data_IF_040327860652
#
_entry.id   IF_040327860652
#
_cell.length_a   1.000
_cell.length_b   1.000
_cell.length_c   1.000
_cell.angle_alpha   90.00
_cell.angle_beta   90.00
_cell.angle_gamma   90.00
#
_symmetry.space_group_name_H-M   'P 1'
#
loop_
_entity.id
_entity.type
_entity.pdbx_description
1 polymer ?
#
# COMPACT_ATOMS: atom_id res chain seq x y z
N UNK A 1 14.51 -15.04 -28.07
CA UNK A 1 13.61 -13.73 -28.01
C UNK A 1 12.89 -14.34 -27.00
N UNK A 2 12.80 -13.99 -25.46
CA UNK A 2 12.23 -13.84 -24.33
C UNK A 2 10.96 -13.62 -24.98
N UNK A 3 9.58 -14.37 -24.91
CA UNK A 3 8.40 -13.84 -24.80
C UNK A 3 7.77 -12.97 -23.47
N UNK A 4 8.59 -11.57 -23.91
CA UNK A 4 7.54 -10.68 -22.65
C UNK A 4 6.30 -11.13 -22.31
N UNK A 5 6.22 -11.58 -21.26
CA UNK A 5 5.10 -12.16 -20.39
C UNK A 5 4.29 -10.89 -20.14
N UNK A 6 3.60 -10.28 -21.09
CA UNK A 6 2.13 -9.04 -20.70
C UNK A 6 1.60 -9.38 -19.44
N UNK A 7 1.60 -10.82 -18.83
CA UNK A 7 1.00 -11.11 -17.76
C UNK A 7 2.18 -11.24 -16.64
N UNK A 8 1.64 -11.54 -15.72
CA UNK A 8 2.72 -11.36 -14.18
C UNK A 8 3.68 -12.86 -14.25
N UNK A 9 4.26 -12.86 -14.14
CA UNK A 9 4.60 -14.27 -14.11
C UNK A 9 4.78 -14.44 -12.49
N UNK A 10 4.11 -15.73 -12.37
CA UNK A 10 3.97 -16.06 -11.14
C UNK A 10 4.99 -16.98 -10.76
N UNK A 11 5.83 -17.43 -11.22
CA UNK A 11 6.85 -18.40 -11.40
C UNK A 11 7.58 -18.28 -10.44
N UNK A 12 8.18 -17.23 -10.19
CA UNK A 12 9.28 -16.52 -8.71
C UNK A 12 8.38 -16.59 -7.26
N UNK A 13 6.98 -16.51 -7.07
CA UNK A 13 6.49 -16.71 -5.71
C UNK A 13 6.15 -18.57 -5.96
N UNK A 14 5.97 -19.26 -6.36
CA UNK A 14 6.20 -20.65 -6.17
C UNK A 14 7.75 -21.22 -6.39
N UNK A 15 8.45 -21.05 -6.76
CA UNK A 15 9.49 -21.73 -6.88
C UNK A 15 11.15 -20.92 -6.38
N UNK A 16 10.73 -19.77 -5.41
CA UNK A 16 11.76 -19.15 -4.40
C UNK A 16 11.21 -18.82 -3.22
N UNK A 17 11.40 -19.40 -1.95
CA UNK A 17 11.61 -18.99 -0.66
C UNK A 17 11.22 -17.81 -0.23
N UNK A 18 12.76 -17.24 -0.93
CA UNK A 18 12.86 -16.03 -0.27
C UNK A 18 12.24 -14.78 -0.90
N UNK A 19 11.94 -14.93 -2.63
CA UNK A 19 11.20 -14.27 -3.44
C UNK A 19 10.14 -13.92 -2.43
N UNK A 20 9.47 -15.16 -1.77
CA UNK A 20 8.24 -15.22 -1.20
C UNK A 20 7.80 -14.30 -0.02
N UNK A 21 9.26 -14.73 0.72
CA UNK A 21 9.21 -13.45 2.09
C UNK A 21 9.22 -12.23 1.85
N UNK A 22 10.37 -12.15 0.95
CA UNK A 22 10.33 -10.27 0.23
C UNK A 22 8.91 -9.94 -0.18
N UNK A 23 8.07 -10.39 -1.07
CA UNK A 23 6.55 -10.29 -1.75
C UNK A 23 6.13 -10.40 -0.37
N UNK A 24 5.74 -11.26 0.46
CA UNK A 24 4.84 -10.99 1.73
C UNK A 24 5.14 -9.59 2.65
N UNK A 25 6.54 -9.43 2.89
CA UNK A 25 7.12 -8.35 3.44
C UNK A 25 6.65 -6.95 2.68
N UNK A 26 6.50 -6.53 1.43
CA UNK A 26 6.14 -5.42 0.88
C UNK A 26 4.89 -5.64 0.75
N UNK A 27 4.23 -6.87 0.37
CA UNK A 27 2.89 -6.58 1.07
C UNK A 27 2.06 -6.01 1.78
N UNK A 28 2.50 -6.21 2.94
CA UNK A 28 2.56 -5.73 4.78
C UNK A 28 2.65 -4.32 4.60
N UNK A 29 4.01 -4.28 4.26
CA UNK A 29 4.72 -2.80 3.74
C UNK A 29 3.30 -1.95 3.37
N UNK A 30 2.90 -2.09 1.89
CA UNK A 30 1.92 -1.54 1.08
C UNK A 30 0.96 -0.93 1.94
N UNK A 31 -0.03 -2.59 2.51
CA UNK A 31 -1.60 -2.42 3.14
C UNK A 31 -0.97 -1.33 4.16
N UNK A 32 0.04 -1.24 5.13
CA UNK A 32 -0.06 -0.64 6.24
C UNK A 32 0.03 0.93 5.88
N UNK A 33 0.80 0.91 4.79
CA UNK A 33 0.77 2.75 4.51
C UNK A 33 -0.37 3.13 3.51
N UNK A 34 -1.04 2.16 2.82
CA UNK A 34 -2.41 2.56 2.41
C UNK A 34 -3.14 2.47 3.22
N UNK A 35 -3.39 1.95 4.49
CA UNK A 35 -3.58 1.70 5.91
C UNK A 35 -3.81 3.68 6.95
N UNK A 36 -2.67 3.81 6.59
CA UNK A 36 -2.40 4.99 7.55
C UNK A 36 -3.05 5.89 6.42
N UNK A 37 -2.41 6.21 5.10
CA UNK A 37 -2.80 7.42 4.41
C UNK A 37 -4.62 7.59 4.51
N UNK A 38 -5.37 6.67 4.45
CA UNK A 38 -6.81 6.53 4.63
C UNK A 38 -7.30 6.61 6.14
N UNK A 39 -6.86 6.19 7.26
CA UNK A 39 -7.43 6.15 8.63
C UNK A 39 -6.62 7.53 9.44
N UNK A 40 -6.01 7.99 8.60
CA UNK A 40 -5.74 9.50 9.85
C UNK A 40 -6.20 10.90 9.24
N UNK A 41 -6.82 10.45 7.53
CA UNK A 41 -8.04 11.43 7.49
C UNK A 41 -9.33 11.45 7.99
N UNK A 42 -9.74 10.08 7.77
CA UNK A 42 -10.70 9.56 8.41
C UNK A 42 -10.65 9.71 9.76
N UNK A 43 -10.06 9.95 10.56
CA UNK A 43 -10.00 10.00 12.01
C UNK A 43 -9.84 11.58 12.40
N UNK A 44 -9.44 12.45 11.44
CA UNK A 44 -9.35 13.97 11.88
C UNK A 44 -10.50 14.34 11.28
N UNK A 45 -11.45 13.71 10.05
CA UNK A 45 -12.68 14.37 10.04
C UNK A 45 -13.80 13.36 11.38
N UNK A 46 -13.28 12.85 11.98
CA UNK A 46 -14.24 11.80 13.02
C UNK A 46 -14.38 12.86 14.51
N UNK A 47 -12.98 13.44 14.83
CA UNK A 47 -12.02 14.13 15.75
C UNK A 47 -12.89 15.41 15.46
N UNK A 48 -12.58 16.22 14.06
CA UNK A 48 -12.86 17.82 14.03
C UNK A 48 -14.53 17.81 13.66
N UNK A 49 -14.78 17.09 12.73
CA UNK A 49 -15.91 17.53 11.84
C UNK A 49 -15.76 18.40 10.32
N UNK A 50 -14.81 18.88 10.41
CA UNK A 50 -14.28 19.80 9.50
C UNK A 50 -13.43 18.77 8.30
N UNK A 51 -14.00 19.23 7.05
CA UNK A 51 -13.52 18.42 5.48
C UNK A 51 -11.98 19.56 5.66
N UNK A 52 -12.14 20.74 5.80
CA UNK A 52 -11.04 21.36 5.38
C UNK A 52 -9.51 21.20 6.80
N UNK A 53 -9.83 20.75 7.22
CA UNK A 53 -8.83 20.39 8.29
C UNK A 53 -8.13 19.07 7.97
N UNK A 54 -8.81 18.46 7.67
CA UNK A 54 -8.94 16.91 6.46
C UNK A 54 -7.73 17.39 5.22
N UNK A 55 -8.12 17.97 4.27
CA UNK A 55 -7.83 18.23 3.37
C UNK A 55 -6.36 18.92 4.00
N UNK A 56 -6.12 20.14 4.88
CA UNK A 56 -4.87 20.46 5.15
C UNK A 56 -4.29 19.64 5.79
N UNK A 57 -4.73 18.47 6.58
CA UNK A 57 -3.75 17.78 7.05
C UNK A 57 -2.95 16.56 6.25
N UNK A 58 -3.87 15.99 5.00
CA UNK A 58 -3.10 15.11 3.92
C UNK A 58 -2.14 16.25 3.05
N UNK A 59 -2.74 17.46 2.85
CA UNK A 59 -1.34 17.97 2.21
C UNK A 59 -0.12 18.32 3.23
N UNK A 60 -0.49 18.44 3.71
CA UNK A 60 0.81 18.67 5.22
C UNK A 60 1.82 17.40 5.58
N UNK A 61 1.22 16.16 5.32
CA UNK A 61 1.37 14.82 5.51
C UNK A 61 2.39 14.10 4.43
#
# INVERSE_FOLDING_TARGET
MAKSPILLDFSLLKNNVNFRAVFIARLISVLGLGMLTVAVPVQIQAMTGSTLQVGLAVTLD
#
